data_IF_679676921308
#
_entry.id   IF_679676921308
#
_cell.length_a   1.000
_cell.length_b   1.000
_cell.length_c   1.000
_cell.angle_alpha   90.00
_cell.angle_beta   90.00
_cell.angle_gamma   90.00
#
_symmetry.space_group_name_H-M   'P 1'
#
loop_
_entity.id
_entity.type
_entity.pdbx_description
1 polymer ?
#
# COMPACT_ATOMS: atom_id res chain seq x y z
N UNK A 1 27.66 8.45 19.83
CA UNK A 1 27.28 8.78 18.14
C UNK A 1 27.03 10.58 18.27
N UNK A 2 28.21 11.06 17.07
CA UNK A 2 27.96 12.16 16.88
C UNK A 2 26.45 13.00 16.38
N UNK A 3 25.15 12.75 16.57
CA UNK A 3 24.07 13.30 16.10
C UNK A 3 24.12 14.46 15.02
N UNK A 4 23.60 14.34 14.13
CA UNK A 4 23.80 14.89 12.79
C UNK A 4 22.98 16.57 13.36
N UNK A 5 23.03 17.79 12.89
CA UNK A 5 22.68 18.92 13.16
C UNK A 5 21.23 18.60 12.69
N UNK A 6 19.85 19.14 13.02
CA UNK A 6 18.26 19.04 12.25
C UNK A 6 18.64 19.40 10.71
N UNK A 7 19.16 20.25 10.03
CA UNK A 7 19.24 20.77 8.85
C UNK A 7 19.52 19.46 8.13
N UNK A 8 20.83 19.40 8.16
CA UNK A 8 21.21 18.59 7.41
C UNK A 8 20.55 16.64 7.86
N UNK A 9 19.90 16.62 8.28
CA UNK A 9 19.18 14.91 8.60
C UNK A 9 17.59 16.13 7.99
N UNK A 10 16.63 17.24 7.73
CA UNK A 10 15.89 17.17 6.78
C UNK A 10 16.19 17.42 5.73
N UNK A 11 17.53 17.63 5.38
CA UNK A 11 18.62 17.36 3.97
C UNK A 11 18.35 16.15 3.37
N UNK A 12 18.65 15.56 4.10
CA UNK A 12 18.73 13.90 4.07
C UNK A 12 17.49 13.40 3.33
N UNK A 13 16.68 13.30 4.49
CA UNK A 13 15.27 12.70 4.59
C UNK A 13 14.55 13.28 3.01
N UNK A 14 14.68 14.92 2.98
CA UNK A 14 13.52 14.97 1.78
C UNK A 14 14.44 14.62 0.42
N UNK A 15 15.58 14.66 0.69
CA UNK A 15 15.96 14.00 -1.01
C UNK A 15 15.72 12.74 -1.14
N UNK A 16 15.83 11.74 -0.11
CA UNK A 16 15.07 10.08 0.12
C UNK A 16 13.70 10.46 -0.69
N UNK A 17 12.62 11.52 0.22
CA UNK A 17 11.42 11.30 -0.41
C UNK A 17 11.49 11.56 -1.51
N UNK A 18 12.18 12.50 -1.84
CA UNK A 18 11.76 12.98 -3.28
C UNK A 18 12.21 11.75 -4.26
N UNK A 19 12.76 10.84 -3.64
CA UNK A 19 13.01 9.47 -4.64
C UNK A 19 14.65 9.64 -4.77
N UNK A 20 15.63 10.02 -4.37
CA UNK A 20 17.07 9.82 -4.72
C UNK A 20 17.66 8.66 -4.07
N UNK A 21 18.39 8.03 -4.63
CA UNK A 21 18.74 6.78 -4.48
C UNK A 21 19.70 6.97 -2.66
N UNK A 22 19.54 6.16 -1.81
CA UNK A 22 20.62 5.75 -0.75
C UNK A 22 21.84 6.22 -0.85
N UNK A 23 23.01 5.70 -2.44
CA UNK A 23 24.00 6.28 -2.55
C UNK A 23 23.67 7.62 -3.11
N UNK A 24 22.92 8.11 -3.88
CA UNK A 24 23.18 9.52 -4.56
C UNK A 24 23.06 10.51 -3.19
N UNK A 25 22.30 10.48 -2.18
CA UNK A 25 22.13 10.92 -1.06
C UNK A 25 23.49 11.01 -0.11
N UNK A 26 23.88 9.77 0.05
CA UNK A 26 25.12 9.48 0.85
C UNK A 26 26.21 10.86 0.47
N UNK A 27 26.51 10.26 -1.18
CA UNK A 27 27.18 11.05 -1.91
C UNK A 27 27.15 12.73 -1.98
N UNK A 28 25.98 12.73 -1.82
CA UNK A 28 25.77 14.73 -2.09
C UNK A 28 25.54 14.91 -0.58
N UNK A 29 25.26 14.61 0.87
CA UNK A 29 25.45 14.75 1.97
C UNK A 29 26.66 14.57 2.64
N UNK A 30 27.44 14.16 1.92
CA UNK A 30 28.52 13.51 2.56
C UNK A 30 28.77 12.73 3.79
N UNK A 31 27.56 11.86 4.11
CA UNK A 31 27.21 11.24 5.29
C UNK A 31 27.79 9.56 4.68
N UNK A 32 27.86 8.86 5.49
CA UNK A 32 27.70 7.61 5.05
C UNK A 32 26.40 6.82 4.72
N UNK A 33 26.48 5.95 3.78
CA UNK A 33 25.18 5.00 3.74
C UNK A 33 24.44 4.33 4.66
N UNK A 34 24.84 3.86 5.82
CA UNK A 34 24.99 3.59 7.16
C UNK A 34 23.59 4.65 7.65
N UNK A 35 24.70 5.74 7.88
CA UNK A 35 24.34 6.96 8.38
C UNK A 35 22.62 7.49 8.12
N UNK A 36 22.39 7.44 6.68
CA UNK A 36 21.77 7.78 5.61
C UNK A 36 20.36 6.81 6.00
N UNK A 37 20.80 5.41 6.03
CA UNK A 37 19.70 3.94 6.28
C UNK A 37 19.17 4.01 7.58
N UNK A 38 19.99 4.59 8.52
CA UNK A 38 19.46 4.32 10.14
C UNK A 38 18.64 5.64 10.50
N UNK A 39 18.78 7.01 9.53
CA UNK A 39 18.17 7.92 9.59
C UNK A 39 16.54 7.79 9.32
N UNK A 40 16.54 7.22 7.89
CA UNK A 40 15.59 6.76 7.20
C UNK A 40 15.10 5.54 7.95
N UNK A 41 15.41 4.57 9.00
CA UNK A 41 14.86 3.98 9.78
C UNK A 41 14.21 4.44 11.16
N UNK A 42 14.90 5.54 11.48
CA UNK A 42 14.33 6.37 12.42
C UNK A 42 13.26 6.79 12.06
N UNK A 43 13.40 8.20 10.99
CA UNK A 43 12.28 8.46 10.57
C UNK A 43 10.78 7.42 10.33
N UNK A 44 11.27 6.47 9.66
CA UNK A 44 9.96 5.74 9.46
C UNK A 44 9.35 4.88 10.92
N UNK A 45 9.83 5.04 11.63
CA UNK A 45 9.75 4.50 12.76
C UNK A 45 8.27 6.18 13.39
N UNK A 46 9.31 7.07 13.41
CA UNK A 46 8.64 8.07 14.22
C UNK A 46 7.28 8.32 12.99
N UNK A 47 7.45 8.14 11.91
CA UNK A 47 6.15 7.92 11.32
C UNK A 47 5.03 7.51 10.99
N UNK A 48 5.58 5.89 11.60
CA UNK A 48 4.68 5.48 11.73
C UNK A 48 3.53 5.19 13.20
N UNK A 49 4.73 5.94 14.57
CA UNK A 49 4.06 6.46 15.53
C UNK A 49 3.20 7.84 15.47
N UNK A 50 3.77 8.40 14.37
CA UNK A 50 3.03 9.64 14.66
C UNK A 50 1.49 9.20 13.91
N UNK A 51 1.64 8.80 12.87
CA UNK A 51 0.09 8.45 11.99
C UNK A 51 -0.81 7.45 12.79
N UNK A 52 -0.12 6.63 13.77
CA UNK A 52 -1.12 6.00 14.91
C UNK A 52 -1.97 6.68 15.90
N UNK A 53 -1.10 7.73 16.52
CA UNK A 53 -1.69 8.70 17.24
C UNK A 53 -2.86 9.67 16.66
N UNK A 54 -2.37 10.11 15.76
CA UNK A 54 -2.77 11.42 15.08
C UNK A 54 -3.81 10.83 13.83
N UNK A 55 -4.01 9.99 13.58
CA UNK A 55 -4.27 9.45 12.55
C UNK A 55 -5.56 8.56 12.86
N UNK A 56 -7.05 9.08 13.79
CA UNK A 56 -7.95 8.19 14.40
C UNK A 56 -8.61 9.07 14.31
N UNK A 57 -9.96 8.90 14.58
CA UNK A 57 -11.77 8.85 15.12
C UNK A 57 -12.00 9.81 13.52
N UNK A 58 -11.37 9.19 12.23
CA UNK A 58 -12.34 10.32 11.38
C UNK A 58 -13.12 9.83 10.99
N UNK A 59 -13.78 10.83 10.55
CA UNK A 59 -15.60 11.31 9.68
C UNK A 59 -15.48 10.87 8.52
N UNK A 60 -14.29 9.81 7.47
CA UNK A 60 -14.37 9.42 6.36
C UNK A 60 -15.87 8.95 5.84
N UNK A 61 -16.34 8.91 4.52
CA UNK A 61 -17.14 8.54 4.24
C UNK A 61 -17.08 7.30 3.02
N UNK A 62 -15.83 7.47 2.36
CA UNK A 62 -15.81 6.68 1.17
C UNK A 62 -13.77 6.20 1.04
N UNK A 63 -13.72 5.07 1.20
CA UNK A 63 -12.64 4.59 1.59
C UNK A 63 -12.42 3.80 0.54
N UNK A 64 -10.77 3.48 0.19
CA UNK A 64 -10.65 2.83 -1.19
C UNK A 64 -9.44 1.85 -0.21
N UNK A 65 -9.19 0.83 -0.51
CA UNK A 65 -8.55 -0.35 0.02
C UNK A 65 -7.39 -1.29 -1.38
N UNK A 66 -6.55 -1.10 -1.44
CA UNK A 66 -5.82 -2.14 -1.86
C UNK A 66 -4.59 -2.51 -1.59
N UNK A 67 -3.34 -3.28 -2.25
CA UNK A 67 -2.04 -3.70 -1.58
C UNK A 67 -1.97 -3.93 -3.37
N UNK A 68 -0.19 -3.09 -3.16
CA UNK A 68 0.18 -3.24 -4.50
C UNK A 68 1.87 -3.92 -3.79
N UNK A 69 2.32 -5.07 -4.75
CA UNK A 69 3.56 -6.03 -5.15
C UNK A 69 4.66 -5.18 -5.41
N UNK A 70 5.81 -5.14 -4.27
CA UNK A 70 7.28 -5.41 -4.43
C UNK A 70 8.06 -6.34 -3.95
N UNK A 71 9.34 -6.36 -3.57
CA UNK A 71 10.54 -7.12 -3.15
C UNK A 71 11.53 -6.62 -2.65
N UNK A 72 11.83 -7.65 -1.79
CA UNK A 72 12.64 -7.36 -0.61
C UNK A 72 14.37 -8.27 -1.47
N UNK A 73 15.33 -7.40 -1.75
CA UNK A 73 16.68 -7.92 -2.02
C UNK A 73 16.47 -8.96 -3.89
N UNK A 74 15.49 -9.94 -3.45
CA UNK A 74 15.23 -10.46 -4.65
C UNK A 74 13.60 -10.65 -5.53
N UNK A 75 12.79 -11.00 -6.37
CA UNK A 75 11.99 -11.54 -6.32
C UNK A 75 11.98 -13.07 -6.30
N UNK A 76 10.60 -13.77 -5.89
CA UNK A 76 10.75 -15.19 -5.41
C UNK A 76 11.03 -15.91 -6.33
N UNK A 77 10.93 -15.86 -7.45
CA UNK A 77 11.49 -17.14 -8.45
C UNK A 77 13.48 -16.90 -8.13
N UNK A 78 14.07 -16.11 -7.70
CA UNK A 78 15.09 -16.24 -7.41
C UNK A 78 15.98 -16.00 -6.24
N UNK A 79 15.10 -16.35 -4.62
CA UNK A 79 15.65 -16.16 -3.60
C UNK A 79 15.56 -18.08 -3.21
N UNK A 80 16.95 -17.83 -2.50
CA UNK A 80 17.71 -18.55 -2.21
C UNK A 80 16.88 -19.31 -0.89
N UNK A 81 16.89 -21.06 -0.79
CA UNK A 81 16.57 -21.58 0.70
C UNK A 81 16.90 -20.96 1.99
N UNK A 82 16.37 -20.57 2.51
CA UNK A 82 17.10 -19.64 4.08
C UNK A 82 17.34 -18.34 3.69
N UNK A 83 17.41 -17.60 2.68
CA UNK A 83 17.15 -16.15 2.67
C UNK A 83 16.39 -15.48 3.19
N UNK A 84 15.93 -15.02 4.99
CA UNK A 84 15.15 -14.84 5.37
C UNK A 84 14.76 -13.15 4.94
N UNK A 85 13.80 -12.42 4.98
CA UNK A 85 13.93 -10.92 4.97
C UNK A 85 14.03 -10.77 3.09
N UNK A 86 13.88 -11.85 2.59
CA UNK A 86 14.07 -11.41 0.95
C UNK A 86 12.43 -12.08 0.47
N UNK A 87 12.35 -11.78 -1.29
CA UNK A 87 10.87 -12.53 -1.50
C UNK A 87 10.16 -11.10 -1.69
N UNK A 88 8.93 -11.61 -2.17
CA UNK A 88 8.04 -10.28 -2.45
C UNK A 88 7.53 -10.13 -1.07
N UNK A 89 7.05 -8.59 -1.14
CA UNK A 89 6.60 -7.73 -0.03
C UNK A 89 5.46 -7.12 -0.86
N UNK A 90 4.10 -6.53 0.45
CA UNK A 90 3.03 -6.30 -0.12
C UNK A 90 3.21 -4.88 0.86
N UNK A 91 2.27 -3.75 -0.07
CA UNK A 91 1.72 -2.70 0.89
C UNK A 91 0.64 -2.46 0.84
N UNK A 92 0.04 -3.03 1.90
CA UNK A 92 -1.42 -2.63 1.61
C UNK A 92 -1.96 -1.40 2.17
N UNK A 93 -2.61 -0.63 1.81
CA UNK A 93 -3.02 1.17 1.92
C UNK A 93 -4.28 1.29 2.06
N UNK A 94 -5.02 1.56 2.72
CA UNK A 94 -6.17 2.32 2.73
C UNK A 94 -6.56 3.99 2.80
N UNK A 95 -7.16 4.40 2.12
CA UNK A 95 -7.59 5.84 1.61
C UNK A 95 -8.87 6.40 1.24
N UNK A 96 -8.66 7.27 2.01
CA UNK A 96 -9.94 8.38 2.02
C UNK A 96 -10.27 8.87 0.67
N UNK A 97 -11.22 8.64 -0.41
CA UNK A 97 -11.56 9.19 -1.68
C UNK A 97 -11.53 10.22 -1.74
N UNK A 98 -11.75 10.94 -0.57
CA UNK A 98 -12.59 12.64 -0.54
C UNK A 98 -10.72 13.51 -0.33
N UNK A 99 -10.60 13.43 0.91
CA UNK A 99 -9.10 13.89 1.26
C UNK A 99 -7.78 13.76 0.74
N UNK A 100 -7.74 12.25 0.20
CA UNK A 100 -6.97 11.64 -0.44
C UNK A 100 -5.81 10.74 1.13
N UNK A 101 -6.11 10.99 1.92
CA UNK A 101 -5.55 10.55 3.23
C UNK A 101 -5.11 9.04 3.35
N UNK A 102 -4.00 8.49 3.18
CA UNK A 102 -3.88 7.10 3.80
C UNK A 102 -3.94 6.92 5.00
N UNK A 103 -5.39 6.11 5.32
CA UNK A 103 -6.12 5.99 6.32
C UNK A 103 -5.55 4.96 7.54
N UNK A 104 -4.84 4.14 6.72
CA UNK A 104 -4.23 2.82 7.58
C UNK A 104 -3.18 2.25 6.09
N UNK A 105 -2.21 1.57 6.63
CA UNK A 105 -1.26 1.15 5.93
C UNK A 105 -0.39 0.15 6.07
N UNK A 106 -0.58 -1.45 5.85
CA UNK A 106 0.75 -2.11 6.45
C UNK A 106 1.67 -2.98 4.91
N UNK A 107 3.22 -3.12 5.52
CA UNK A 107 4.16 -3.99 5.12
C UNK A 107 4.03 -5.45 5.44
N UNK A 108 3.68 -6.12 4.49
CA UNK A 108 3.97 -7.77 4.83
C UNK A 108 3.47 -8.80 3.62
N UNK A 109 3.03 -9.56 4.16
CA UNK A 109 2.81 -10.62 3.56
C UNK A 109 0.94 -10.45 2.96
N UNK A 110 0.89 -11.07 1.43
CA UNK A 110 -0.35 -10.85 1.33
C UNK A 110 -1.24 -12.50 1.41
N UNK A 111 -1.56 -12.44 2.43
CA UNK A 111 -2.11 -13.09 3.33
C UNK A 111 -3.38 -13.19 4.32
N UNK A 112 -4.35 -13.90 4.80
CA UNK A 112 -4.75 -13.45 5.33
C UNK A 112 -5.41 -12.83 6.94
N UNK A 113 -3.75 -13.19 7.37
CA UNK A 113 -3.60 -12.56 8.99
C UNK A 113 -3.48 -11.40 8.27
N UNK A 114 -2.50 -11.00 7.58
CA UNK A 114 -2.19 -9.37 7.06
C UNK A 114 -3.50 -8.41 7.11
N UNK A 115 -4.36 -9.34 5.70
CA UNK A 115 -5.59 -8.91 5.58
C UNK A 115 -6.53 -8.36 6.74
N UNK A 116 -6.84 -9.45 7.75
CA UNK A 116 -7.57 -9.20 8.82
C UNK A 116 -6.74 -7.86 9.89
N UNK A 117 -5.38 -7.71 10.07
CA UNK A 117 -4.69 -7.12 10.89
C UNK A 117 -5.12 -5.39 10.27
N UNK A 118 -4.65 -5.19 9.12
CA UNK A 118 -4.86 -4.20 8.39
C UNK A 118 -6.25 -3.34 8.21
N UNK A 119 -7.58 -4.67 7.70
CA UNK A 119 -8.89 -4.03 8.20
C UNK A 119 -9.16 -3.54 9.22
N UNK A 120 -8.33 -4.32 10.53
CA UNK A 120 -9.00 -4.04 11.69
C UNK A 120 -8.14 -2.58 12.36
N UNK A 121 -7.32 -2.45 12.16
CA UNK A 121 -6.35 -0.66 12.23
C UNK A 121 -7.28 -0.09 11.46
N UNK A 122 -8.19 -0.19 10.06
CA UNK A 122 -8.53 0.44 9.36
C UNK A 122 -9.81 1.07 10.20
N UNK A 123 -10.50 -0.18 10.92
CA UNK A 123 -11.76 -0.01 11.72
C UNK A 123 -11.69 0.77 12.87
N UNK A 124 -10.40 0.53 13.60
CA UNK A 124 -9.90 1.48 14.37
C UNK A 124 -9.89 2.84 14.39
N UNK A 125 -9.55 3.34 13.19
CA UNK A 125 -9.41 5.05 12.90
C UNK A 125 -10.49 5.75 12.17
N UNK A 126 -11.37 4.72 11.85
CA UNK A 126 -12.66 5.76 10.96
C UNK A 126 -13.85 5.65 12.58
N UNK A 127 -14.58 6.54 12.45
CA UNK A 127 -15.80 6.72 13.07
C UNK A 127 -17.31 6.40 12.06
N UNK A 128 -18.34 6.11 12.67
CA UNK A 128 -19.72 5.81 12.10
C UNK A 128 -19.50 4.95 10.72
N UNK A 129 -20.14 4.47 10.07
CA UNK A 129 -20.54 4.12 8.99
C UNK A 129 -20.11 4.62 7.62
N UNK A 130 -19.21 3.78 7.19
CA UNK A 130 -18.01 4.19 6.02
C UNK A 130 -18.76 3.44 4.78
N UNK A 131 -18.51 3.72 3.24
CA UNK A 131 -18.53 3.06 2.34
C UNK A 131 -16.40 3.00 1.85
N UNK A 132 -16.49 1.20 1.92
CA UNK A 132 -15.38 0.54 2.27
C UNK A 132 -15.38 0.00 0.20
N UNK A 133 -14.69 0.27 -0.41
CA UNK A 133 -14.21 -0.29 -1.77
C UNK A 133 -12.83 -1.42 -1.97
N UNK A 134 -12.92 -2.22 -2.07
CA UNK A 134 -11.79 -2.87 -2.55
C UNK A 134 -11.11 -3.71 -3.60
N UNK A 135 -10.31 -4.24 -3.83
CA UNK A 135 -10.40 -5.13 -5.09
C UNK A 135 -10.82 -6.42 -4.87
N UNK A 136 -11.05 -7.63 -5.78
CA UNK A 136 -11.26 -8.97 -5.89
C UNK A 136 -10.75 -9.68 -5.00
N UNK A 137 -9.75 -9.18 -4.08
CA UNK A 137 -9.11 -10.43 -3.34
C UNK A 137 -9.99 -11.07 -2.00
N UNK A 138 -9.75 -12.30 -2.11
CA UNK A 138 -10.66 -13.32 -1.28
C UNK A 138 -10.51 -12.83 0.38
N UNK A 139 -9.37 -12.62 0.87
CA UNK A 139 -8.96 -12.18 2.04
C UNK A 139 -9.97 -10.96 2.58
N UNK A 140 -10.67 -10.23 1.43
CA UNK A 140 -10.68 -8.67 2.03
C UNK A 140 -12.23 -9.12 2.60
N UNK A 141 -13.07 -10.11 2.01
CA UNK A 141 -14.51 -10.02 2.72
C UNK A 141 -14.57 -10.76 4.15
N UNK A 142 -13.21 -11.62 4.18
CA UNK A 142 -13.35 -12.14 6.14
C UNK A 142 -12.93 -11.05 6.65
N UNK A 143 -12.05 -10.26 6.18
CA UNK A 143 -11.28 -9.65 7.24
C UNK A 143 -12.41 -8.28 7.47
N UNK A 144 -13.48 -8.02 6.71
CA UNK A 144 -14.48 -6.62 7.05
C UNK A 144 -15.29 -7.26 7.41
N UNK A 145 -15.72 -8.51 7.57
CA UNK A 145 -16.77 -9.03 8.27
C UNK A 145 -16.25 -8.67 9.59
N UNK A 146 -15.25 -9.57 9.73
CA UNK A 146 -14.81 -9.45 11.79
C UNK A 146 -14.74 -8.23 11.98
N UNK A 147 -13.87 -7.18 11.25
CA UNK A 147 -13.25 -6.16 11.71
C UNK A 147 -14.82 -5.20 12.40
N UNK A 148 -15.55 -4.88 10.98
CA UNK A 148 -17.02 -3.68 11.33
C UNK A 148 -18.20 -4.71 10.92
N UNK A 149 -18.28 -6.24 11.29
CA UNK A 149 -19.80 -6.66 11.84
C UNK A 149 -20.88 -6.44 10.77
N UNK A 150 -20.91 -6.31 9.82
CA UNK A 150 -22.10 -5.11 8.93
C UNK A 150 -21.88 -3.58 9.27
N UNK A 151 -21.20 -3.39 9.76
CA UNK A 151 -22.01 -1.37 10.36
C UNK A 151 -20.86 -0.71 9.13
N UNK A 152 -21.01 -1.32 7.92
CA UNK A 152 -20.10 -0.74 6.91
C UNK A 152 -21.18 -0.98 5.74
N UNK A 153 -20.74 -0.20 4.78
CA UNK A 153 -21.31 -0.25 2.91
C UNK A 153 -20.03 -0.63 2.66
N UNK A 154 -20.09 -2.19 2.54
CA UNK A 154 -18.38 -3.33 1.39
C UNK A 154 -19.18 -3.57 0.40
N UNK A 155 -18.13 -2.67 -0.94
CA UNK A 155 -17.88 -3.29 -2.04
C UNK A 155 -16.84 -3.94 -2.92
N UNK A 156 -16.75 -5.00 -3.75
CA UNK A 156 -15.31 -4.97 -4.18
C UNK A 156 -15.27 -4.67 -6.13
N UNK A 157 -14.76 -4.35 -6.59
CA UNK A 157 -13.91 -4.10 -7.79
C UNK A 157 -13.55 -5.34 -8.42
N UNK A 158 -14.14 -6.42 -8.87
CA UNK A 158 -13.70 -7.26 -9.58
C UNK A 158 -13.76 -7.25 -11.01
N UNK A 159 -11.88 -7.19 -11.37
CA UNK A 159 -11.57 -7.21 -12.34
C UNK A 159 -11.38 -8.47 -13.36
N UNK A 160 -12.21 -8.67 -14.51
CA UNK A 160 -12.46 -9.23 -15.37
C UNK A 160 -11.25 -9.36 -16.17
N UNK A 161 -10.10 -10.22 -16.46
CA UNK A 161 -9.03 -10.62 -16.89
C UNK A 161 -9.46 -11.55 -18.22
N UNK A 162 -8.85 -10.98 -19.63
CA UNK A 162 -9.45 -11.77 -20.85
C UNK A 162 -8.10 -12.14 -21.46
N UNK A 163 -7.82 -13.32 -22.30
CA UNK A 163 -7.00 -13.32 -23.41
C UNK A 163 -7.25 -13.15 -24.60
N UNK A 164 -6.98 -12.13 -25.19
CA UNK A 164 -6.91 -12.13 -26.27
C UNK A 164 -5.99 -12.78 -27.37
N UNK A 165 -6.40 -14.05 -27.90
CA UNK A 165 -5.08 -14.56 -28.70
C UNK A 165 -4.88 -14.04 -29.56
N UNK A 166 -3.84 -13.63 -29.68
CA UNK A 166 -3.01 -12.97 -30.56
C UNK A 166 -2.12 -13.90 -30.64
N UNK A 167 -1.83 -14.87 -31.81
CA UNK A 167 -1.18 -15.89 -32.40
C UNK A 167 0.39 -15.83 -33.09
N UNK A 168 0.70 -15.26 -32.35
CA UNK A 168 2.44 -14.41 -32.46
C UNK A 168 2.69 -14.21 -31.39
N UNK A 169 4.07 -14.59 -30.82
CA UNK A 169 5.31 -14.06 -30.18
C UNK A 169 4.81 -13.56 -28.19
N UNK A 170 5.28 -15.07 -27.90
CA UNK A 170 6.46 -14.95 -26.89
C UNK A 170 7.05 -14.11 -25.74
N UNK A 171 6.01 -13.18 -25.68
CA UNK A 171 6.05 -12.26 -24.54
C UNK A 171 5.08 -12.49 -23.26
N UNK A 172 5.40 -12.78 -22.52
CA UNK A 172 4.19 -12.89 -21.25
C UNK A 172 3.63 -11.38 -21.21
N UNK A 173 2.33 -10.71 -21.73
CA UNK A 173 1.80 -9.73 -22.01
C UNK A 173 0.74 -9.84 -20.92
N UNK A 174 0.41 -8.98 -20.06
CA UNK A 174 -0.81 -9.92 -18.74
C UNK A 174 -1.59 -9.52 -19.68
N UNK A 175 -2.77 -10.67 -19.61
CA UNK A 175 -4.21 -10.31 -20.14
C UNK A 175 -4.95 -9.04 -20.08
N UNK A 176 -5.23 -8.53 -20.52
CA UNK A 176 -5.99 -7.63 -20.64
C UNK A 176 -7.20 -7.56 -19.92
N UNK A 177 -7.21 -6.27 -19.30
CA UNK A 177 -8.50 -6.15 -18.47
C UNK A 177 -9.57 -5.65 -19.47
N UNK A 178 -11.07 -7.13 -19.57
CA UNK A 178 -12.29 -6.72 -20.67
C UNK A 178 -13.01 -5.82 -19.65
N UNK A 179 -13.09 -5.57 -18.92
CA UNK A 179 -14.06 -4.99 -17.96
C UNK A 179 -13.99 -5.02 -16.28
N UNK A 180 -14.56 -4.46 -15.38
CA UNK A 180 -15.00 -4.71 -14.20
C UNK A 180 -16.35 -4.95 -13.75
N UNK A 181 -16.42 -5.99 -12.41
CA UNK A 181 -18.02 -5.95 -12.29
C UNK A 181 -17.73 -5.26 -10.88
N UNK A 182 -18.87 -4.73 -10.25
CA UNK A 182 -19.21 -4.18 -8.99
C UNK A 182 -20.14 -5.29 -8.73
N UNK A 183 -19.62 -5.86 -7.57
CA UNK A 183 -20.70 -6.93 -6.37
C UNK A 183 -20.05 -6.10 -4.54
N UNK A 184 -21.61 -5.80 -4.34
CA UNK A 184 -21.76 -5.57 -2.80
C UNK A 184 -21.98 -7.01 -2.08
N UNK A 185 -21.03 -6.37 -1.29
CA UNK A 185 -20.56 -7.80 -0.40
C UNK A 185 -21.47 -7.75 1.19
N UNK A 186 -21.88 -6.48 1.42
CA UNK A 186 -22.06 -6.06 2.91
C UNK A 186 -23.16 -4.43 2.95
N UNK A 187 -24.18 -4.21 3.59
CA UNK A 187 -24.84 -3.00 3.37
C UNK A 187 -25.06 -2.59 1.67
N UNK A 188 -25.65 -1.50 1.94
CA UNK A 188 -25.90 -0.80 0.64
C UNK A 188 -24.80 0.04 0.38
N UNK A 189 -24.08 -0.23 -0.44
CA UNK A 189 -23.04 0.36 -1.22
C UNK A 189 -23.63 1.14 -1.76
N UNK A 190 -23.29 2.56 -2.21
CA UNK A 190 -23.60 3.47 -3.53
C UNK A 190 -22.70 2.71 -5.02
N UNK A 191 -23.75 2.53 -5.83
CA UNK A 191 -22.83 1.98 -6.72
C UNK A 191 -22.43 3.12 -7.73
N UNK A 192 -22.26 4.48 -7.83
CA UNK A 192 -21.33 4.95 -8.62
C UNK A 192 -20.02 5.48 -7.44
N UNK A 193 -20.20 5.18 -6.73
CA UNK A 193 -19.06 5.26 -5.74
C UNK A 193 -17.99 4.04 -5.40
N UNK A 194 -18.50 3.01 -6.12
CA UNK A 194 -17.32 1.99 -6.06
C UNK A 194 -16.88 1.89 -7.04
N UNK A 195 -15.51 2.33 -6.49
CA UNK A 195 -14.03 2.28 -7.41
C UNK A 195 -12.42 2.19 -6.46
N UNK A 196 -11.79 1.72 -7.11
CA UNK A 196 -10.30 1.47 -6.75
C UNK A 196 -9.75 2.45 -7.26
N UNK A 197 -10.03 3.52 -7.85
CA UNK A 197 -9.09 4.32 -8.49
C UNK A 197 -8.18 5.31 -8.35
N UNK A 198 -8.33 5.73 -6.97
CA UNK A 198 -7.71 6.49 -5.99
C UNK A 198 -6.43 5.90 -5.37
N UNK A 199 -6.79 4.38 -4.97
CA UNK A 199 -5.90 4.24 -4.31
C UNK A 199 -4.83 3.21 -5.49
N UNK A 200 -5.03 2.92 -6.57
CA UNK A 200 -4.78 2.64 -7.63
C UNK A 200 -3.46 4.04 -7.97
N UNK A 201 -4.16 4.86 -8.14
CA UNK A 201 -3.43 6.16 -8.56
C UNK A 201 -2.18 6.68 -7.44
N UNK A 202 -2.86 6.64 -6.26
CA UNK A 202 -1.27 6.32 -5.05
C UNK A 202 -0.52 5.05 -5.51
N UNK A 203 -0.89 3.74 -5.56
CA UNK A 203 -0.19 2.93 -5.91
C UNK A 203 0.79 2.91 -6.86
N UNK A 204 0.35 3.95 -8.31
CA UNK A 204 1.67 4.10 -9.19
C UNK A 204 2.20 4.59 -8.91
N UNK A 205 1.88 6.00 -7.39
CA UNK A 205 2.77 7.31 -7.17
C UNK A 205 4.16 6.45 -6.27
N UNK A 206 3.45 5.75 -5.64
CA UNK A 206 4.81 4.84 -4.69
C UNK A 206 5.89 4.11 -5.72
N UNK A 207 5.31 3.56 -6.83
CA UNK A 207 5.81 2.66 -7.92
C UNK A 207 7.27 3.70 -8.42
N UNK A 208 6.30 4.77 -8.86
CA UNK A 208 7.46 5.82 -9.69
C UNK A 208 8.62 6.47 -8.70
N UNK A 209 7.61 6.89 -7.61
CA UNK A 209 9.08 7.68 -6.76
C UNK A 209 9.82 7.14 -5.63
N UNK A 210 9.10 5.95 -4.87
CA UNK A 210 10.14 5.48 -3.93
C UNK A 210 10.52 4.12 -4.60
N UNK A 211 9.78 3.24 -5.33
CA UNK A 211 10.17 1.69 -6.04
C UNK A 211 10.83 1.49 -7.07
N UNK A 212 11.46 2.23 -7.95
CA UNK A 212 12.10 2.24 -9.12
C UNK A 212 12.59 1.42 -9.73
N UNK A 213 11.79 0.50 -10.10
CA UNK A 213 12.86 -0.41 -10.34
C UNK A 213 11.93 -2.24 -9.56
N UNK A 214 10.70 -1.80 -9.39
CA UNK A 214 9.64 -3.56 -9.12
C UNK A 214 8.82 -3.47 -10.04
N UNK A 215 8.78 -3.43 -11.54
CA UNK A 215 8.46 -3.63 -12.81
C UNK A 215 9.35 -4.91 -13.09
#
# INVERSE_FOLDING_TARGET
>A
MRKLNSDKRATILSALVEGNSVNATARLSGVSKITALRLLADAGQFARDYHDVYVRNLASKRVQADEIWSFCGCKDKAKKVGAMGHGSVWTWVAMDADSKLAISYVVGERNPDFALAFIQDLADRVSGRIQLTTDGLHAYAFAVEQAFQGQIDFAQLVKLFGTVATQDERRYSPPECVGCRKEAKSGEPDQDHVSTSFVERQNLTMRMSMCPGSA
#
